data_IF_366578113073
#
_entry.id   IF_366578113073
#
_cell.length_a   1.000
_cell.length_b   1.000
_cell.length_c   1.000
_cell.angle_alpha   90.00
_cell.angle_beta   90.00
_cell.angle_gamma   90.00
#
_symmetry.space_group_name_H-M   'P 1'
#
loop_
_entity.id
_entity.type
_entity.pdbx_description
1 polymer ?
#
# COMPACT_ATOMS: atom_id res chain seq x y z
N UNK A 1 -9.61 21.15 7.87
CA UNK A 1 -9.15 20.00 7.25
C UNK A 1 -8.42 20.06 6.19
N UNK A 2 -6.91 19.03 5.93
CA UNK A 2 -6.53 19.62 4.92
C UNK A 2 -6.45 18.23 3.86
N UNK A 3 -6.97 18.20 2.80
CA UNK A 3 -7.15 16.85 2.24
C UNK A 3 -5.42 16.57 1.40
N UNK A 4 -5.58 15.47 1.42
CA UNK A 4 -4.00 14.98 0.92
C UNK A 4 -4.32 14.31 -0.12
N UNK A 5 -3.69 14.05 -1.34
CA UNK A 5 -3.89 13.02 -2.41
C UNK A 5 -2.42 12.30 -2.15
N UNK A 6 -2.08 11.47 -2.64
CA UNK A 6 -1.12 10.34 -2.43
C UNK A 6 -0.92 9.83 -4.38
N UNK A 7 0.26 9.77 -5.01
CA UNK A 7 0.91 8.98 -6.17
C UNK A 7 0.41 8.10 -6.26
N UNK A 8 0.61 7.79 -7.24
CA UNK A 8 0.24 5.74 -8.15
C UNK A 8 1.95 4.87 -7.12
N UNK A 9 1.02 4.09 -6.65
CA UNK A 9 2.37 2.93 -5.94
C UNK A 9 3.35 2.82 -6.88
N UNK A 10 4.56 3.21 -6.09
CA UNK A 10 5.71 2.84 -6.87
C UNK A 10 6.36 1.47 -6.80
N UNK A 11 5.81 0.48 -5.41
CA UNK A 11 5.55 -0.58 -5.31
C UNK A 11 5.32 -1.63 -6.88
N UNK A 12 4.33 -1.36 -7.36
CA UNK A 12 3.76 -1.54 -8.26
C UNK A 12 4.56 -1.79 -9.70
N UNK A 13 5.71 -0.99 -9.69
CA UNK A 13 6.59 -1.19 -10.72
C UNK A 13 8.21 -1.68 -10.31
N UNK A 14 8.08 -1.52 -9.13
CA UNK A 14 9.49 -1.98 -8.74
C UNK A 14 9.98 -3.49 -8.93
N UNK A 15 11.33 -3.80 -8.85
CA UNK A 15 11.49 -5.38 -8.60
C UNK A 15 11.80 -5.54 -7.74
N UNK A 16 10.98 -6.79 -6.97
CA UNK A 16 10.96 -6.94 -5.10
C UNK A 16 11.58 -8.40 -5.32
N UNK A 17 12.19 -8.29 -4.06
CA UNK A 17 12.69 -9.42 -3.16
C UNK A 17 12.54 -9.62 -1.69
N UNK A 18 12.63 -10.85 -1.36
CA UNK A 18 12.87 -10.88 0.07
C UNK A 18 13.51 -11.87 0.26
N UNK A 19 14.14 -11.97 1.58
CA UNK A 19 15.25 -12.88 2.20
C UNK A 19 14.46 -14.17 2.96
N UNK A 20 13.23 -13.63 3.15
CA UNK A 20 12.15 -15.00 3.65
C UNK A 20 11.15 -15.03 3.16
N UNK A 21 11.15 -16.38 2.12
CA UNK A 21 9.75 -16.51 1.27
C UNK A 21 9.27 -17.72 1.28
N UNK A 22 7.60 -17.86 1.79
CA UNK A 22 6.65 -18.86 1.39
C UNK A 22 6.12 -19.09 0.17
N UNK A 23 6.31 -20.17 -0.55
CA UNK A 23 6.40 -20.39 -1.92
C UNK A 23 5.19 -20.28 -2.07
N UNK A 24 4.16 -20.43 -1.21
CA UNK A 24 2.77 -20.21 -1.87
C UNK A 24 2.14 -18.92 -1.36
N UNK A 25 2.73 -17.95 -0.20
CA UNK A 25 2.23 -16.90 -0.47
C UNK A 25 3.74 -16.05 -0.91
N UNK A 26 4.25 -15.68 -2.08
CA UNK A 26 5.13 -15.03 -2.58
C UNK A 26 5.49 -13.60 -2.65
N UNK A 27 6.64 -13.32 -2.42
CA UNK A 27 6.34 -11.23 -2.18
C UNK A 27 5.99 -10.58 -3.65
N UNK A 28 5.68 -11.44 -4.55
CA UNK A 28 4.82 -10.83 -5.72
C UNK A 28 3.70 -10.15 -5.72
N UNK A 29 2.97 -11.24 -4.87
CA UNK A 29 1.80 -10.91 -3.95
C UNK A 29 1.33 -9.61 -3.95
N UNK A 30 2.61 -8.62 -3.10
CA UNK A 30 2.61 -7.23 -2.52
C UNK A 30 1.80 -6.41 -3.90
N UNK A 31 1.83 -6.70 -5.40
CA UNK A 31 2.16 -5.93 -6.84
C UNK A 31 0.45 -6.29 -6.83
N UNK A 32 -0.17 -7.30 -6.16
CA UNK A 32 -1.38 -8.13 -6.75
C UNK A 32 -2.66 -6.46 -5.63
N UNK A 33 -3.27 -6.02 -6.17
CA UNK A 33 -4.66 -5.26 -5.75
C UNK A 33 -5.49 -6.00 -4.14
N UNK A 34 -5.71 -7.27 -4.18
CA UNK A 34 -6.28 -7.99 -3.57
C UNK A 34 -6.28 -7.83 -2.68
N UNK A 35 -6.26 -7.84 -1.02
CA UNK A 35 -5.98 -7.85 -0.40
C UNK A 35 -5.90 -9.15 0.66
N UNK A 36 -6.64 -10.14 -0.02
CA UNK A 36 -6.45 -11.81 0.43
C UNK A 36 -5.21 -12.44 -0.62
N UNK A 37 -4.44 -11.40 -1.25
CA UNK A 37 -2.97 -12.32 -1.87
C UNK A 37 -1.85 -11.36 -1.13
N UNK A 38 -1.40 -12.15 0.04
CA UNK A 38 -0.62 -11.77 1.53
C UNK A 38 1.16 -12.47 0.42
N UNK A 39 1.78 -11.72 0.67
CA UNK A 39 3.06 -11.99 1.07
C UNK A 39 3.20 -12.90 2.60
N UNK A 40 3.99 -14.05 2.67
CA UNK A 40 4.33 -14.29 4.17
C UNK A 40 5.75 -15.01 4.13
N UNK A 41 6.41 -13.87 4.96
CA UNK A 41 7.83 -14.84 5.36
C UNK A 41 7.30 -16.53 5.72
N UNK A 42 8.92 -16.90 6.15
CA UNK A 42 9.15 -18.27 6.71
C UNK A 42 9.61 -18.44 8.32
N UNK A 43 10.43 -16.75 8.55
CA UNK A 43 10.88 -16.35 9.96
C UNK A 43 10.08 -15.08 10.59
N UNK A 44 10.49 -15.23 11.62
CA UNK A 44 9.76 -14.29 12.25
C UNK A 44 10.13 -12.74 12.10
N UNK A 45 11.36 -11.98 11.49
CA UNK A 45 11.91 -11.61 10.42
C UNK A 45 12.04 -11.61 9.30
N UNK A 46 11.54 -10.80 8.13
CA UNK A 46 11.68 -10.49 6.57
C UNK A 46 12.26 -9.16 6.10
N UNK A 47 13.08 -9.11 5.75
CA UNK A 47 13.80 -8.11 4.77
C UNK A 47 13.57 -8.09 3.47
N UNK A 48 12.33 -7.14 3.10
CA UNK A 48 11.98 -6.97 1.81
C UNK A 48 12.26 -5.92 1.09
N UNK A 49 13.10 -6.17 -0.05
CA UNK A 49 13.94 -4.91 -1.01
C UNK A 49 13.05 -4.63 -2.30
N UNK A 50 12.89 -3.41 -2.38
CA UNK A 50 12.45 -2.79 -3.84
C UNK A 50 12.99 -2.04 -4.56
N UNK A 51 13.79 -2.26 -5.91
CA UNK A 51 14.51 -1.93 -6.46
C UNK A 51 13.05 -0.95 -7.37
N UNK A 52 13.32 0.12 -7.11
CA UNK A 52 12.60 0.92 -8.13
C UNK A 52 13.03 1.11 -9.47
N UNK A 53 14.45 0.92 -9.85
CA UNK A 53 14.80 0.80 -11.19
C UNK A 53 15.19 2.31 -11.72
N UNK A 54 14.11 3.18 -11.08
CA UNK A 54 15.09 4.69 -11.17
C UNK A 54 14.89 5.29 -9.93
N UNK A 55 15.32 6.56 -9.92
CA UNK A 55 15.44 7.17 -8.37
C UNK A 55 14.16 8.33 -8.32
N UNK A 56 13.50 8.04 -7.64
CA UNK A 56 12.17 8.16 -7.37
C UNK A 56 12.00 9.40 -6.38
N UNK A 57 11.44 10.28 -5.96
CA UNK A 57 11.02 10.93 -4.67
C UNK A 57 9.49 10.41 -4.19
N UNK A 58 9.91 9.90 -2.83
CA UNK A 58 9.49 9.34 -1.79
C UNK A 58 9.04 9.81 -0.44
N UNK A 59 8.13 10.32 -0.23
CA UNK A 59 8.23 11.04 1.26
C UNK A 59 6.81 10.19 2.07
N UNK A 60 6.11 9.22 1.12
CA UNK A 60 4.99 8.29 2.29
C UNK A 60 5.05 6.98 2.20
N UNK A 61 4.76 6.40 3.59
CA UNK A 61 4.95 4.58 3.08
C UNK A 61 3.61 4.32 4.10
N UNK A 62 3.01 3.01 3.77
CA UNK A 62 1.35 2.65 4.19
C UNK A 62 2.00 1.04 4.28
N UNK A 63 1.53 0.32 4.71
CA UNK A 63 1.61 -0.91 4.92
C UNK A 63 0.21 -1.66 5.66
N UNK A 64 -0.27 -2.70 5.14
CA UNK A 64 -1.51 -3.30 5.62
C UNK A 64 -1.43 -4.81 5.50
N UNK A 65 -1.82 -5.72 7.18
CA UNK A 65 -1.84 -6.76 7.00
C UNK A 65 -2.63 -7.64 6.19
N UNK A 66 -2.63 -8.71 6.75
CA UNK A 66 -3.44 -9.77 5.83
C UNK A 66 -5.57 -9.42 7.46
N UNK A 67 -6.59 -9.01 6.36
CA UNK A 67 -7.48 -8.82 6.87
C UNK A 67 -8.24 -10.01 8.00
N UNK A 68 -7.73 -10.73 8.19
CA UNK A 68 -8.27 -11.73 8.85
C UNK A 68 -7.61 -12.57 9.91
N UNK A 69 -6.17 -12.61 9.98
CA UNK A 69 -5.30 -13.18 10.72
C UNK A 69 -4.00 -12.12 11.80
N UNK A 70 -4.88 -10.89 12.07
CA UNK A 70 -4.70 -9.86 12.65
C UNK A 70 -3.20 -9.87 12.65
N UNK A 71 -2.47 -8.86 13.73
CA UNK A 71 -1.29 -8.25 13.71
C UNK A 71 -0.22 -9.83 13.38
N UNK A 72 0.04 -9.90 12.54
CA UNK A 72 1.39 -10.67 12.11
C UNK A 72 3.17 -9.90 12.26
N UNK A 73 2.77 -9.14 12.82
CA UNK A 73 3.86 -7.97 12.80
C UNK A 73 4.01 -6.80 13.97
N UNK A 74 5.09 -6.39 14.89
CA UNK A 74 5.22 -5.51 15.56
C UNK A 74 5.95 -4.17 15.29
N UNK A 75 7.54 -4.18 14.91
CA UNK A 75 8.28 -3.84 14.17
C UNK A 75 8.50 -3.65 12.58
N UNK A 76 8.75 -2.59 12.35
CA UNK A 76 8.56 -1.56 11.17
C UNK A 76 9.86 -0.73 10.82
N UNK A 77 10.71 -0.87 10.40
CA UNK A 77 11.88 -0.42 9.58
C UNK A 77 11.87 0.12 8.17
N UNK A 78 11.95 0.95 7.91
CA UNK A 78 11.92 1.52 6.55
C UNK A 78 13.45 2.08 6.15
N UNK A 79 13.73 1.85 5.36
CA UNK A 79 15.25 2.55 5.23
C UNK A 79 15.42 2.77 3.30
N UNK A 80 16.23 3.67 2.93
CA UNK A 80 16.42 3.74 1.53
C UNK A 80 18.14 4.81 1.60
N UNK A 81 18.31 3.65 0.26
CA UNK A 81 20.19 3.98 -0.12
C UNK A 81 20.03 3.93 -1.69
N UNK A 82 20.93 4.16 -2.24
CA UNK A 82 21.80 4.40 -3.65
C UNK A 82 22.05 2.79 -3.82
N UNK A 83 22.28 1.93 -3.05
CA UNK A 83 22.51 0.44 -3.46
C UNK A 83 21.83 -0.22 -2.89
N UNK A 84 21.81 -1.61 -3.47
CA UNK A 84 21.10 -3.10 -2.65
C UNK A 84 21.86 -3.22 -1.22
N UNK A 85 23.05 -2.45 -0.72
CA UNK A 85 24.27 -2.57 0.03
C UNK A 85 23.22 -1.69 1.30
N UNK A 86 22.14 -2.33 2.82
CA UNK A 86 22.19 -1.97 3.74
C UNK A 86 22.89 -2.11 5.00
N UNK A 87 24.38 -1.74 4.65
CA UNK A 87 24.79 -2.21 5.78
C UNK A 87 24.96 -0.81 6.48
N UNK A 88 24.91 0.27 5.82
CA UNK A 88 24.69 1.73 6.07
C UNK A 88 23.92 2.29 5.43
N UNK A 89 22.58 2.37 5.98
CA UNK A 89 21.81 3.21 4.94
C UNK A 89 21.75 4.41 5.03
N UNK A 90 21.73 4.87 3.99
CA UNK A 90 21.63 6.35 3.76
C UNK A 90 20.62 7.40 4.33
N UNK A 91 19.15 6.80 4.30
CA UNK A 91 17.93 6.83 4.92
C UNK A 91 17.31 5.57 6.08
N UNK A 92 17.00 6.08 7.11
CA UNK A 92 15.72 5.01 7.87
C UNK A 92 14.82 5.78 8.85
N UNK A 93 13.77 5.15 8.65
CA UNK A 93 12.52 5.54 9.64
C UNK A 93 11.77 4.06 10.54
N UNK A 94 11.56 4.76 11.72
CA UNK A 94 10.67 3.70 12.26
C UNK A 94 8.91 3.66 12.33
N UNK A 95 8.44 2.94 11.73
CA UNK A 95 6.67 3.31 11.31
C UNK A 95 6.43 2.41 12.67
N UNK A 96 5.30 3.51 13.14
CA UNK A 96 4.34 2.72 14.17
C UNK A 96 2.91 2.20 13.23
N UNK A 97 2.62 0.96 14.00
CA UNK A 97 1.48 0.41 13.80
C UNK A 97 0.19 0.03 14.60
N UNK A 98 -0.72 0.80 14.15
CA UNK A 98 -2.08 0.87 14.84
C UNK A 98 -2.25 -1.05 14.63
N UNK A 99 -2.27 -1.57 16.17
CA UNK A 99 -2.46 -2.88 15.68
C UNK A 99 -4.31 -3.05 15.80
N UNK A 100 -4.95 -1.84 15.97
CA UNK A 100 -6.43 -2.01 15.72
C UNK A 100 -6.87 -2.01 14.42
N UNK A 101 -6.30 -1.88 13.51
CA UNK A 101 -7.13 -1.85 12.43
C UNK A 101 -5.53 -2.21 11.11
N UNK A 102 -5.26 -2.82 11.85
CA UNK A 102 -3.54 -3.53 10.87
C UNK A 102 -3.36 -2.92 9.62
N UNK A 103 -2.70 -1.87 10.49
CA UNK A 103 -2.37 -0.29 9.03
C UNK A 103 -1.10 0.25 9.85
N UNK A 104 0.10 0.42 9.03
CA UNK A 104 0.75 1.43 9.52
C UNK A 104 0.87 2.39 8.35
N UNK A 105 1.25 3.37 8.54
CA UNK A 105 1.17 4.62 7.99
C UNK A 105 2.43 5.88 8.97
N UNK A 106 3.39 6.11 7.32
CA UNK A 106 4.35 7.05 7.75
C UNK A 106 4.70 7.87 6.91
N UNK A 107 4.47 9.43 6.95
CA UNK A 107 4.99 10.33 6.64
C UNK A 107 6.69 11.01 7.20
N UNK A 108 7.31 11.04 5.86
CA UNK A 108 8.77 11.60 6.39
C UNK A 108 9.17 12.65 5.35
N UNK A 109 10.43 13.49 5.40
CA UNK A 109 10.68 14.33 4.24
C UNK A 109 11.06 13.90 3.33
N UNK A 110 10.84 13.98 1.99
CA UNK A 110 10.97 13.77 0.58
C UNK A 110 12.32 13.16 0.52
N UNK A 111 12.34 11.44 0.17
CA UNK A 111 13.54 11.26 0.02
C UNK A 111 13.64 10.47 -1.60
N UNK A 112 14.69 10.62 -1.90
CA UNK A 112 14.99 9.92 -3.26
C UNK A 112 16.33 8.65 -3.59
N UNK A 113 15.74 8.01 -3.52
CA UNK A 113 16.72 6.74 -3.70
C UNK A 113 16.58 5.82 -4.93
N UNK A 114 16.91 4.69 -5.12
CA UNK A 114 16.44 3.51 -5.97
C UNK A 114 16.31 2.06 -5.50
N UNK A 115 16.76 2.02 -4.15
CA UNK A 115 16.77 0.79 -3.26
C UNK A 115 15.82 1.12 -2.10
N UNK A 116 15.07 0.81 -1.35
CA UNK A 116 14.13 0.76 -0.42
C UNK A 116 14.16 -0.91 0.32
N UNK A 117 14.23 -0.86 1.75
CA UNK A 117 14.46 -1.80 2.26
C UNK A 117 13.20 -1.87 3.17
N UNK A 118 12.59 -2.88 3.16
CA UNK A 118 11.46 -2.60 4.60
C UNK A 118 11.54 -3.77 5.65
N UNK A 119 12.16 -3.41 6.97
CA UNK A 119 12.13 -4.76 7.40
C UNK A 119 10.78 -4.88 8.54
N UNK A 120 10.64 -6.39 8.50
CA UNK A 120 9.11 -6.57 9.31
C UNK A 120 9.36 -7.49 10.36
N UNK A 121 9.11 -7.66 11.44
CA UNK A 121 9.18 -8.71 12.63
C UNK A 121 8.08 -8.59 12.99
N UNK A 122 7.70 -9.99 13.40
CA UNK A 122 6.33 -10.81 13.78
C UNK A 122 6.73 -11.71 14.65
N UNK A 123 5.78 -12.17 15.40
CA UNK A 123 5.91 -13.09 16.41
C UNK A 123 5.98 -14.63 16.28
N UNK A 124 5.51 -14.88 14.83
CA UNK A 124 5.56 -16.69 14.04
C UNK A 124 6.22 -16.60 13.16
N UNK A 125 5.80 -15.50 11.99
CA UNK A 125 5.79 -15.11 10.47
C UNK A 125 5.26 -13.74 10.28
N UNK A 126 6.06 -13.43 9.52
CA UNK A 126 5.40 -12.04 8.73
C UNK A 126 4.40 -12.01 7.68
N UNK A 127 3.09 -11.35 7.63
CA UNK A 127 2.06 -11.63 6.22
C UNK A 127 1.47 -10.49 6.46
N UNK A 128 2.38 -10.28 4.98
CA UNK A 128 1.50 -8.44 4.55
C UNK A 128 0.85 -8.51 2.98
N UNK A 129 -0.23 -7.71 3.56
CA UNK A 129 -1.33 -7.81 2.65
C UNK A 129 -0.99 -6.52 1.46
N UNK A 130 -0.90 -5.20 1.63
CA UNK A 130 -0.19 -4.17 0.32
C UNK A 130 0.90 -3.93 1.39
N UNK A 131 1.67 -3.19 0.35
CA UNK A 131 2.44 -2.03 0.58
C UNK A 131 2.29 -0.94 -0.34
N UNK A 132 2.56 0.56 -0.05
CA UNK A 132 2.72 1.33 -0.50
C UNK A 132 3.92 2.09 -0.55
N UNK A 133 4.55 3.05 -1.17
CA UNK A 133 5.55 3.87 -1.72
C UNK A 133 5.31 4.55 -2.39
N UNK A 134 5.21 6.23 -2.15
CA UNK A 134 4.75 6.85 -3.35
C UNK A 134 5.03 8.45 -2.77
N UNK A 135 4.53 9.35 -3.32
CA UNK A 135 4.62 10.79 -3.16
C UNK A 135 3.18 11.24 -2.48
N UNK A 136 3.27 12.33 -1.87
CA UNK A 136 2.12 12.81 -1.42
C UNK A 136 1.91 13.74 -2.97
N UNK A 137 0.63 14.00 -3.21
CA UNK A 137 0.68 15.37 -3.68
C UNK A 137 -0.06 16.33 -3.49
N UNK A 138 0.76 17.66 -3.23
CA UNK A 138 -0.29 18.26 -2.09
C UNK A 138 -1.20 19.02 -3.73
N UNK A 139 -2.07 19.83 -3.15
CA UNK A 139 -3.10 20.59 -3.93
C UNK A 139 -2.45 21.97 -4.21
N UNK A 140 -2.42 22.57 -5.27
CA UNK A 140 -1.72 23.46 -5.87
C UNK A 140 -2.07 25.13 -5.39
N UNK A 141 -1.74 25.88 -5.10
CA UNK A 141 -1.71 27.20 -4.39
C UNK A 141 -2.88 27.35 -4.58
N UNK A 142 -3.54 27.02 -5.40
CA UNK A 142 -4.95 27.54 -6.06
C UNK A 142 -5.81 26.84 -5.50
N UNK A 143 -5.65 26.15 -4.65
CA UNK A 143 -6.58 24.60 -4.17
C UNK A 143 -7.60 24.26 -4.93
N UNK A 144 -8.22 23.06 -4.08
CA UNK A 144 -9.53 22.58 -5.30
C UNK A 144 -10.49 23.45 -5.25
N UNK A 145 -11.02 23.43 -6.68
CA UNK A 145 -12.00 24.33 -6.92
C UNK A 145 -13.19 23.30 -6.02
N UNK A 146 -13.57 24.25 -5.11
CA UNK A 146 -14.68 23.78 -4.83
C UNK A 146 -16.09 23.75 -5.26
N UNK A 147 -16.37 23.86 -6.54
CA UNK A 147 -17.19 24.04 -7.96
C UNK A 147 -17.27 22.16 -8.24
N UNK A 148 -16.30 21.76 -7.38
CA UNK A 148 -16.74 19.85 -7.94
C UNK A 148 -18.16 19.30 -7.07
N UNK A 149 -19.04 18.86 -8.10
CA UNK A 149 -19.88 18.75 -8.04
C UNK A 149 -19.55 17.11 -8.36
N UNK A 150 -19.49 16.14 -7.53
CA UNK A 150 -19.69 15.01 -7.15
C UNK A 150 -20.83 14.30 -7.69
N UNK A 151 -20.97 13.86 -9.29
CA UNK A 151 -22.41 13.17 -9.76
C UNK A 151 -22.20 11.61 -9.13
N UNK A 152 -22.73 10.98 -8.32
CA UNK A 152 -22.72 9.77 -8.38
C UNK A 152 -24.23 9.05 -8.76
N UNK A 153 -23.65 8.86 -10.66
CA UNK A 153 -24.77 8.18 -11.10
C UNK A 153 -24.56 6.76 -10.49
N UNK A 154 -25.70 6.65 -9.93
CA UNK A 154 -25.52 5.16 -9.42
C UNK A 154 -26.37 4.53 -10.76
N UNK A 155 -26.07 3.77 -11.65
CA UNK A 155 -26.47 3.12 -12.95
C UNK A 155 -26.85 1.39 -12.54
N UNK A 156 -27.09 1.04 -10.95
CA UNK A 156 -27.48 -0.08 -10.50
C UNK A 156 -29.14 -0.28 -11.23
N UNK A 157 -29.02 -1.20 -12.17
CA UNK A 157 -30.74 -1.49 -12.26
C UNK A 157 -31.08 -2.43 -11.23
N UNK A 158 -32.41 -2.58 -11.05
CA UNK A 158 -33.14 -3.59 -9.67
C UNK A 158 -34.40 -3.90 -11.09
N UNK A 159 -34.48 -5.07 -11.26
CA UNK A 159 -35.61 -6.03 -11.76
C UNK A 159 -36.41 -6.61 -10.80
N UNK A 160 -37.61 -6.76 -10.55
CA UNK A 160 -38.65 -7.06 -9.83
C UNK A 160 -38.73 -8.44 -10.35
N UNK A 161 -38.72 -9.92 -10.49
CA UNK A 161 -39.33 -11.06 -10.66
C UNK A 161 -40.48 -11.12 -10.74
N UNK A 162 -41.32 -12.12 -11.07
CA UNK A 162 -42.99 -12.34 -11.06
C UNK A 162 -43.14 -12.58 -9.74
N UNK A 163 -42.04 -13.20 -8.47
CA UNK A 163 -42.57 -13.89 -7.65
C UNK A 163 -42.15 -12.63 -6.61
N UNK A 164 -41.75 -11.37 -7.52
CA UNK A 164 -41.66 -10.32 -6.08
C UNK A 164 -40.26 -10.32 -5.72
N UNK A 165 -39.44 -10.96 -5.93
CA UNK A 165 -37.98 -10.74 -5.61
C UNK A 165 -37.28 -9.79 -6.47
N UNK A 166 -36.50 -8.93 -5.72
CA UNK A 166 -35.69 -8.04 -6.02
C UNK A 166 -34.41 -8.19 -6.56
N UNK A 167 -33.76 -8.26 -7.28
CA UNK A 167 -32.55 -8.38 -7.83
C UNK A 167 -31.63 -7.22 -8.34
N UNK A 168 -30.71 -6.18 -8.17
CA UNK A 168 -30.09 -5.30 -8.33
C UNK A 168 -28.58 -6.32 -8.87
N UNK A 169 -28.27 -5.42 -9.68
CA UNK A 169 -26.71 -5.60 -10.55
C UNK A 169 -26.12 -4.27 -10.18
N UNK A 170 -24.92 -3.99 -9.12
CA UNK A 170 -24.68 -3.17 -9.41
C UNK A 170 -23.47 -3.13 -10.35
N UNK A 171 -23.71 -2.15 -11.35
CA UNK A 171 -22.51 -1.62 -12.00
C UNK A 171 -21.24 -0.60 -11.29
N UNK A 172 -20.61 -1.14 -11.86
CA UNK A 172 -19.38 0.00 -11.56
C UNK A 172 -19.03 1.15 -11.54
N UNK A 173 -18.56 1.85 -10.92
CA UNK A 173 -19.28 3.56 -10.83
C UNK A 173 -18.39 4.13 -11.86
N UNK A 174 -18.64 4.62 -12.86
CA UNK A 174 -17.74 5.30 -13.33
C UNK A 174 -17.80 7.05 -13.32
N UNK A 175 -16.36 7.50 -12.50
CA UNK A 175 -16.43 9.09 -12.39
C UNK A 175 -16.30 9.60 -13.67
N UNK A 176 -16.94 10.87 -13.98
CA UNK A 176 -16.63 11.23 -15.15
C UNK A 176 -16.03 12.44 -14.02
N UNK A 177 -15.12 13.80 -14.31
CA UNK A 177 -14.65 14.59 -13.92
C UNK A 177 -15.04 15.82 -15.36
N UNK A 178 -15.49 16.77 -14.48
CA UNK A 178 -15.67 17.55 -15.21
C UNK A 178 -14.79 19.11 -14.88
#
# INVERSE_FOLDING_TARGET
>A
MSLTFYSYNLVDYANITADSENSLFPVSNLKDDRRTKTFRSIATTANIIFDMLTTEPIDSFYIADHPKLGFGFSDLTLEGNATSNFSSPAFSTTISVNHTHGVGFKEFASQSYRFWRLTVTGASFVDVSKVFLGSKVAPSTYGINFNWNFYDDDLSKSKTNRLGQKFSIKTPYIKEFE
#
